data_IF_577886689010
#
_entry.id   IF_577886689010
#
_cell.length_a   1.000
_cell.length_b   1.000
_cell.length_c   1.000
_cell.angle_alpha   90.00
_cell.angle_beta   90.00
_cell.angle_gamma   90.00
#
_symmetry.space_group_name_H-M   'P 1'
#
loop_
_entity.id
_entity.type
_entity.pdbx_description
1 polymer ?
#
# COMPACT_ATOMS: atom_id res chain seq x y z
N UNK A 1 25.01 -6.50 5.16
CA UNK A 1 23.82 -7.22 5.15
C UNK A 1 23.50 -7.08 3.87
N UNK A 2 23.27 -7.96 3.34
CA UNK A 2 23.07 -8.60 1.48
C UNK A 2 21.40 -8.39 1.01
N UNK A 3 20.61 -7.27 1.29
CA UNK A 3 19.43 -6.73 1.23
C UNK A 3 19.31 -7.40 -0.81
N UNK A 4 19.46 -8.53 -1.16
CA UNK A 4 19.19 -8.95 -2.24
C UNK A 4 17.74 -9.03 -2.84
N UNK A 5 18.01 -8.25 -3.94
CA UNK A 5 16.66 -7.72 -4.93
C UNK A 5 15.58 -6.83 -4.42
N UNK A 6 15.43 -5.64 -4.50
CA UNK A 6 14.23 -5.20 -5.00
C UNK A 6 13.60 -6.19 -6.34
N UNK A 7 12.28 -6.05 -6.22
CA UNK A 7 11.32 -6.86 -7.02
C UNK A 7 12.16 -6.73 -8.82
N UNK A 8 12.60 -7.58 -9.58
CA UNK A 8 13.28 -7.10 -10.72
C UNK A 8 11.89 -6.46 -11.80
N UNK A 9 11.03 -7.00 -11.91
CA UNK A 9 9.93 -6.29 -12.52
C UNK A 9 8.69 -5.82 -11.64
N UNK A 10 8.83 -4.43 -11.10
CA UNK A 10 7.97 -4.08 -10.46
C UNK A 10 6.32 -4.07 -11.38
N UNK A 11 5.73 -4.76 -11.20
CA UNK A 11 4.06 -4.55 -12.19
C UNK A 11 3.89 -6.15 -12.62
N UNK A 12 4.62 -6.85 -12.92
CA UNK A 12 4.72 -8.49 -13.47
C UNK A 12 4.30 -9.62 -12.72
N UNK A 13 4.52 -9.37 -11.69
CA UNK A 13 4.45 -10.23 -10.47
C UNK A 13 3.71 -9.28 -9.15
N UNK A 14 2.21 -9.78 -9.03
CA UNK A 14 1.31 -9.55 -8.15
C UNK A 14 2.34 -9.67 -7.08
N UNK A 15 2.69 -8.89 -5.89
CA UNK A 15 3.40 -9.20 -4.64
C UNK A 15 2.26 -9.38 -3.84
N UNK A 16 1.45 -9.39 -4.06
CA UNK A 16 0.33 -10.15 -3.02
C UNK A 16 -1.04 -9.32 -3.28
N UNK A 17 -2.28 -9.65 -2.44
CA UNK A 17 -3.22 -8.35 -2.52
C UNK A 17 -3.74 -8.18 -0.72
N UNK A 18 -4.15 -6.85 -0.92
CA UNK A 18 -4.27 -6.04 0.21
C UNK A 18 -6.01 -5.83 0.21
N UNK A 19 -6.55 -5.67 1.37
CA UNK A 19 -8.17 -5.44 1.25
C UNK A 19 -8.35 -4.34 1.78
N UNK A 20 -9.41 -3.39 1.53
CA UNK A 20 -9.78 -1.90 2.12
C UNK A 20 -9.69 -1.61 3.23
N UNK A 21 -10.08 -3.05 3.59
CA UNK A 21 -10.07 -3.16 5.78
C UNK A 21 -8.62 -2.56 6.08
N UNK A 22 -7.60 -3.69 5.59
CA UNK A 22 -6.31 -3.34 6.01
C UNK A 22 -5.74 -2.00 5.52
N UNK A 23 -6.13 -1.69 4.25
CA UNK A 23 -5.61 0.05 4.19
C UNK A 23 -6.16 0.86 5.11
N UNK A 24 -7.84 0.75 5.52
CA UNK A 24 -8.09 1.72 6.53
C UNK A 24 -7.38 1.52 7.74
N UNK A 25 -7.02 0.49 8.33
CA UNK A 25 -6.41 0.12 9.75
C UNK A 25 -4.96 0.92 9.53
N UNK A 26 -4.43 0.47 8.43
CA UNK A 26 -2.65 1.06 7.94
C UNK A 26 -2.72 2.44 7.68
N UNK A 27 -4.02 3.15 7.48
CA UNK A 27 -4.04 4.56 7.09
C UNK A 27 -4.36 5.42 8.48
N UNK A 28 -5.36 4.39 9.17
CA UNK A 28 -5.77 4.97 10.72
C UNK A 28 -4.66 5.20 11.84
N UNK A 29 -3.19 4.06 11.15
CA UNK A 29 -2.22 3.81 12.26
C UNK A 29 -0.91 4.69 11.85
N UNK A 30 -0.87 5.17 9.98
CA UNK A 30 -0.11 5.71 10.05
C UNK A 30 -0.38 7.21 9.68
N UNK A 31 -1.80 7.97 10.24
CA UNK A 31 -2.21 8.92 9.67
C UNK A 31 -1.69 9.89 10.88
N UNK A 32 -0.96 9.41 11.59
CA UNK A 32 0.04 10.97 12.03
C UNK A 32 1.74 11.15 11.56
N UNK A 33 1.42 10.16 10.78
CA UNK A 33 2.76 10.30 9.92
C UNK A 33 2.70 10.52 7.83
N UNK A 34 1.17 10.31 7.67
CA UNK A 34 0.93 11.02 6.03
C UNK A 34 0.40 12.27 6.66
N UNK A 35 0.83 12.88 5.08
CA UNK A 35 0.42 14.19 5.06
C UNK A 35 -1.33 14.02 4.53
N UNK A 36 -2.00 13.29 5.30
CA UNK A 36 -3.59 13.38 5.14
C UNK A 36 -4.50 13.96 5.67
N UNK A 37 -5.87 14.87 4.54
CA UNK A 37 -6.29 15.69 5.85
C UNK A 37 -7.64 14.90 6.07
N UNK A 38 -8.11 13.40 5.82
CA UNK A 38 -8.95 12.52 5.99
C UNK A 38 -8.40 11.05 6.16
N UNK A 39 -9.14 10.05 6.57
CA UNK A 39 -8.85 8.67 6.20
C UNK A 39 -9.12 8.21 5.08
N UNK A 40 -9.81 9.12 3.93
CA UNK A 40 -10.21 8.80 2.94
C UNK A 40 -8.94 8.79 1.42
N UNK A 41 -8.24 10.02 1.93
CA UNK A 41 -6.91 10.42 1.39
C UNK A 41 -5.66 10.10 1.97
N UNK A 42 -5.80 9.29 3.14
CA UNK A 42 -4.88 8.18 3.56
C UNK A 42 -4.91 7.24 2.97
N UNK A 43 -5.86 6.73 2.77
CA UNK A 43 -6.66 5.20 1.88
C UNK A 43 -5.99 5.64 0.87
N UNK A 44 -6.23 6.32 0.34
CA UNK A 44 -5.45 6.62 -1.30
C UNK A 44 -3.85 6.75 -1.20
N UNK A 45 -3.07 7.50 -0.16
CA UNK A 45 -2.22 7.48 0.01
C UNK A 45 -1.05 6.12 -0.30
N UNK A 46 -2.01 5.05 0.92
CA UNK A 46 -1.68 3.87 0.75
C UNK A 46 -1.99 3.25 -0.37
N UNK A 47 -3.53 3.01 -0.84
CA UNK A 47 -3.74 2.24 -2.08
C UNK A 47 -2.35 2.56 -2.97
N UNK A 48 -2.53 3.53 -3.30
CA UNK A 48 -1.12 4.29 -4.17
C UNK A 48 0.35 3.23 -4.00
N UNK A 49 0.62 3.66 -3.07
CA UNK A 49 2.01 2.85 -3.05
C UNK A 49 1.94 1.50 -2.87
N UNK A 50 0.54 0.46 -2.72
CA UNK A 50 0.40 -0.63 -2.81
C UNK A 50 0.73 -0.39 -3.90
N UNK A 51 -0.15 -0.32 -5.14
CA UNK A 51 0.11 -0.51 -6.67
C UNK A 51 1.09 -0.25 -6.92
N UNK A 52 1.75 0.43 -6.70
CA UNK A 52 3.31 0.89 -6.90
C UNK A 52 4.23 -0.10 -6.76
N UNK A 53 4.16 -1.34 -5.51
CA UNK A 53 4.88 -1.63 -5.05
C UNK A 53 4.30 -3.77 -5.93
N UNK A 54 3.25 -3.38 -6.22
CA UNK A 54 2.31 -4.45 -7.42
C UNK A 54 1.44 -5.28 -6.66
N UNK A 55 1.07 -4.53 -5.40
CA UNK A 55 -0.01 -5.60 -4.57
C UNK A 55 -1.24 -4.80 -5.44
N UNK A 56 -2.16 -5.67 -5.49
CA UNK A 56 -3.46 -5.56 -5.90
C UNK A 56 -4.44 -5.69 -5.02
N UNK A 57 -5.04 -4.18 -4.96
CA UNK A 57 -6.24 -3.50 -3.64
C UNK A 57 -7.46 -4.09 -4.12
N UNK A 58 -7.81 -5.33 -3.32
CA UNK A 58 -9.57 -5.73 -3.84
C UNK A 58 -10.51 -5.20 -2.54
N UNK A 59 -11.17 -4.82 -3.19
CA UNK A 59 -12.54 -4.35 -2.32
C UNK A 59 -12.68 -5.91 -1.65
N UNK A 60 -12.96 -6.07 -0.40
CA UNK A 60 -13.61 -6.68 0.33
C UNK A 60 -14.63 -6.22 1.32
#
# INVERSE_FOLDING_TARGET
AKLKSGSKEPGKISAGTITNSQIKEIAEAKMADLNANDIDQAMKIIAGSARSMGLEVVEG
#
